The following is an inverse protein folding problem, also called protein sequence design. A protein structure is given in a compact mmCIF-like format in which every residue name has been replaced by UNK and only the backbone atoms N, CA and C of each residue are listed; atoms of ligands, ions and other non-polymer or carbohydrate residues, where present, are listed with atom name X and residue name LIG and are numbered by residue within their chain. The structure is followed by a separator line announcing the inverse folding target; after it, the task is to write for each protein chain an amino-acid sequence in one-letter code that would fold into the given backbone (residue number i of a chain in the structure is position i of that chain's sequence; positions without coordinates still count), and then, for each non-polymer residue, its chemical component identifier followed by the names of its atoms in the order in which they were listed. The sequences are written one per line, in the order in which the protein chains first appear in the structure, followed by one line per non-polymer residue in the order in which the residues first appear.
data_IF_801276096746
#
_entry.id   IF_801276096746
#
_cell.length_a   1.000
_cell.length_b   1.000
_cell.length_c   1.000
_cell.angle_alpha   90.00
_cell.angle_beta   90.00
_cell.angle_gamma   90.00
#
_symmetry.space_group_name_H-M   'P 1'
#
loop_
_entity.id
_entity.type
_entity.pdbx_description
1 polymer ?
#
# COMPACT_ATOMS: atom_id res chain seq x y z
N UNK A 1 13.10 11.43 10.35
CA UNK A 1 12.03 10.01 10.63
C UNK A 1 10.97 11.16 10.48
N UNK A 2 9.68 10.08 10.34
CA UNK A 2 8.21 11.18 10.05
C UNK A 2 7.94 11.31 11.04
N UNK A 3 7.29 12.53 11.30
CA UNK A 3 6.05 12.81 12.87
C UNK A 3 5.24 11.93 12.54
N UNK A 4 4.40 11.48 13.98
CA UNK A 4 3.81 11.16 14.37
C UNK A 4 2.10 10.72 13.07
N UNK A 5 2.12 12.34 13.10
CA UNK A 5 0.70 12.83 12.18
C UNK A 5 1.32 12.24 11.05
N UNK A 6 2.51 12.32 10.47
CA UNK A 6 2.58 11.93 8.71
C UNK A 6 2.50 10.73 8.83
N UNK A 7 2.91 9.84 9.76
CA UNK A 7 3.07 8.60 9.88
C UNK A 7 1.82 8.02 9.62
N UNK A 8 1.01 8.36 10.78
CA UNK A 8 -0.93 8.16 10.43
C UNK A 8 -1.42 8.66 8.89
N UNK A 9 -1.21 9.49 8.53
CA UNK A 9 -1.78 10.65 7.19
C UNK A 9 -0.95 9.54 6.24
N UNK A 10 0.06 8.85 6.19
CA UNK A 10 0.65 7.75 5.38
C UNK A 10 0.08 6.78 5.43
N UNK A 11 -0.40 6.11 6.64
CA UNK A 11 -1.23 5.01 6.79
C UNK A 11 -2.48 5.04 6.29
N UNK A 12 -3.33 6.34 6.64
CA UNK A 12 -4.67 6.25 5.70
C UNK A 12 -4.67 6.38 3.96
N UNK A 13 -3.64 7.14 4.02
CA UNK A 13 -3.34 6.85 2.27
C UNK A 13 -3.54 5.68 1.81
N UNK A 14 -1.98 4.87 2.40
CA UNK A 14 -1.86 3.62 2.13
C UNK A 14 -3.10 2.40 2.16
N UNK A 15 -3.98 2.31 3.40
CA UNK A 15 -5.08 2.04 3.37
C UNK A 15 -6.40 1.85 2.73
N UNK A 16 -6.27 3.06 1.93
CA UNK A 16 -7.21 3.92 1.14
C UNK A 16 -7.43 3.09 0.06
N UNK A 17 -5.66 2.86 -0.67
CA UNK A 17 -5.26 2.24 -1.26
C UNK A 17 -5.85 0.83 -2.27
N UNK A 18 -5.12 0.36 -0.55
CA UNK A 18 -5.22 -1.57 -0.25
C UNK A 18 -6.83 -1.81 -0.11
N UNK A 19 -7.15 -1.04 0.70
CA UNK A 19 -9.17 -1.33 0.85
C UNK A 19 -9.96 -1.01 0.46
N UNK A 20 -10.31 -1.21 -1.31
CA UNK A 20 -10.90 -0.19 -2.05
C UNK A 20 -11.91 -1.80 -2.91
N UNK A 21 -13.09 -0.83 -3.12
CA UNK A 21 -14.20 -1.57 -3.59
C UNK A 21 -14.52 -1.73 -5.48
N UNK A 22 -13.61 -1.17 -6.23
CA UNK A 22 -12.85 -0.93 -7.47
C UNK A 22 -12.44 -2.38 -7.83
N UNK A 23 -11.31 -3.14 -7.14
CA UNK A 23 -10.78 -4.22 -7.39
C UNK A 23 -10.76 -4.91 -6.07
N UNK A 24 -11.11 -6.61 -6.44
CA UNK A 24 -11.18 -7.81 -5.91
C UNK A 24 -10.02 -8.21 -4.90
N UNK A 25 -10.27 -8.27 -3.12
CA UNK A 25 -9.09 -7.87 -2.55
C UNK A 25 -7.68 -9.00 -2.90
N UNK A 26 -7.94 -9.51 -4.21
CA UNK A 26 -7.01 -10.81 -4.34
C UNK A 26 -6.01 -10.10 -5.38
N UNK A 27 -6.91 -9.27 -6.46
CA UNK A 27 -6.06 -8.46 -7.31
C UNK A 27 -5.29 -7.04 -6.99
N UNK A 28 -6.17 -6.18 -5.80
CA UNK A 28 -5.45 -5.90 -5.10
C UNK A 28 -4.00 -5.72 -4.49
N UNK A 29 -3.51 -6.91 -3.64
CA UNK A 29 -2.59 -7.58 -3.40
C UNK A 29 -1.40 -8.25 -4.22
N UNK A 30 -1.75 -8.65 -5.45
CA UNK A 30 -1.01 -9.16 -6.26
C UNK A 30 -0.17 -7.54 -7.19
N UNK A 31 -1.10 -7.05 -7.11
CA UNK A 31 -0.63 -5.31 -7.85
C UNK A 31 0.29 -4.97 -6.81
N UNK A 32 0.19 -4.86 -5.27
CA UNK A 32 1.22 -3.88 -4.35
C UNK A 32 2.50 -5.21 -4.40
N UNK A 33 2.37 -6.51 -4.68
CA UNK A 33 3.33 -7.40 -4.55
C UNK A 33 4.39 -7.44 -5.72
N UNK A 34 3.43 -6.83 -6.99
CA UNK A 34 4.37 -6.92 -7.99
C UNK A 34 5.14 -5.34 -8.08
N UNK A 35 4.35 -4.82 -8.01
CA UNK A 35 5.12 -3.44 -7.85
C UNK A 35 6.14 -3.35 -6.27
N UNK A 36 6.20 -4.07 -5.16
CA UNK A 36 7.12 -4.19 -4.99
C UNK A 36 8.55 -5.34 -5.14
N UNK A 37 8.03 -5.58 -5.59
CA UNK A 37 9.16 -6.54 -6.81
C UNK A 37 9.63 -5.93 -7.97
N UNK A 38 8.65 -5.35 -8.93
CA UNK A 38 9.33 -4.36 -9.81
C UNK A 38 10.31 -3.30 -9.20
N UNK A 39 10.59 -2.94 -7.94
CA UNK A 39 11.39 -1.88 -7.40
C UNK A 39 12.52 -2.71 -6.85
N UNK A 40 12.38 -3.55 -6.54
CA UNK A 40 13.28 -4.85 -5.58
C UNK A 40 13.17 -4.14 -4.15
N UNK A 41 11.79 -3.90 -3.49
CA UNK A 41 11.77 -3.75 -2.44
C UNK A 41 11.53 -4.83 -2.02
N UNK A 42 12.23 -5.77 -1.10
CA UNK A 42 11.66 -6.76 -0.56
C UNK A 42 12.21 -6.29 0.96
N UNK A 43 10.91 -7.23 1.30
CA UNK A 43 11.13 -7.33 3.57
C UNK A 43 12.64 -7.70 3.80
#
# INVERSE_FOLDING_TARGET
MLSEQHQKKYADFYYSARNNDILDPKTTLLIHLGTAMALGCSP
#
